data_IF_758475017002
#
_entry.id   IF_758475017002
#
_cell.length_a   1.000
_cell.length_b   1.000
_cell.length_c   1.000
_cell.angle_alpha   90.00
_cell.angle_beta   90.00
_cell.angle_gamma   90.00
#
_symmetry.space_group_name_H-M   'P 1'
#
loop_
_entity.id
_entity.type
_entity.pdbx_description
1 polymer ?
#
# COMPACT_ATOMS: atom_id res chain seq x y z
N UNK A 1 29.62 0.82 9.71
CA UNK A 1 28.78 1.99 10.57
C UNK A 1 28.35 2.59 9.22
N UNK A 2 26.77 2.88 9.63
CA UNK A 2 25.76 2.95 9.00
C UNK A 2 24.36 2.95 8.62
N UNK A 3 24.14 2.16 9.92
CA UNK A 3 22.41 1.12 10.03
C UNK A 3 21.83 2.41 10.05
N UNK A 4 21.76 3.20 10.47
CA UNK A 4 20.58 4.38 9.94
C UNK A 4 19.86 5.52 9.04
N UNK A 5 21.50 5.06 8.03
CA UNK A 5 21.20 5.90 6.66
C UNK A 5 20.04 4.85 5.54
N UNK A 6 19.93 3.49 5.71
CA UNK A 6 19.63 2.56 5.24
C UNK A 6 18.00 2.49 5.70
N UNK A 7 17.59 2.92 6.85
CA UNK A 7 16.36 2.49 7.23
C UNK A 7 15.24 3.55 6.49
N UNK A 8 16.24 4.84 7.29
CA UNK A 8 14.63 6.36 5.95
C UNK A 8 14.60 6.10 4.93
N UNK A 9 15.72 6.13 3.92
CA UNK A 9 14.99 5.84 2.64
C UNK A 9 14.06 4.21 2.27
N UNK A 10 14.16 3.55 3.25
CA UNK A 10 13.18 2.19 2.76
C UNK A 10 12.06 3.03 3.36
N UNK A 11 12.00 3.30 4.35
CA UNK A 11 11.11 3.70 5.22
C UNK A 11 10.17 4.66 3.82
N UNK A 12 10.86 5.76 3.71
CA UNK A 12 10.16 6.44 2.92
C UNK A 12 9.43 5.81 1.38
N UNK A 13 10.33 5.06 0.73
CA UNK A 13 10.40 4.13 -0.91
C UNK A 13 9.10 3.49 -0.25
N UNK A 14 9.04 2.60 1.07
CA UNK A 14 7.85 1.64 1.10
C UNK A 14 6.43 2.59 0.95
N UNK A 15 6.65 3.86 2.12
CA UNK A 15 5.28 4.79 1.71
C UNK A 15 4.80 5.23 0.31
N UNK A 16 5.58 5.51 -0.33
CA UNK A 16 5.85 6.30 -2.14
C UNK A 16 5.26 4.72 -2.93
N UNK A 17 5.89 3.66 -2.62
CA UNK A 17 5.59 2.59 -3.64
C UNK A 17 4.31 1.91 -3.43
N UNK A 18 3.73 1.93 -2.08
CA UNK A 18 2.46 1.89 -1.88
C UNK A 18 1.12 2.98 -2.13
N UNK A 19 1.82 3.92 -2.66
CA UNK A 19 0.83 5.22 -2.99
C UNK A 19 1.15 4.65 -4.65
N UNK A 20 1.82 4.32 -5.10
CA UNK A 20 2.24 4.41 -6.33
C UNK A 20 1.09 3.29 -7.03
N UNK A 21 1.23 2.07 -6.24
CA UNK A 21 0.63 0.85 -6.30
C UNK A 21 -0.68 0.69 -6.47
N UNK A 22 -1.45 1.81 -5.63
CA UNK A 22 -2.69 2.26 -5.53
C UNK A 22 -3.52 3.03 -6.33
N UNK A 23 -2.67 4.28 -6.38
CA UNK A 23 -2.81 4.58 -7.28
C UNK A 23 -3.21 4.39 -8.76
N UNK A 24 -1.73 3.92 -8.98
CA UNK A 24 -1.93 3.04 -10.56
C UNK A 24 -2.96 2.16 -10.51
N UNK A 25 -3.06 1.11 -9.78
CA UNK A 25 -3.99 0.02 -9.81
C UNK A 25 -5.66 0.27 -9.88
N UNK A 26 -5.88 1.14 -9.09
CA UNK A 26 -6.99 1.93 -8.98
C UNK A 26 -7.49 2.79 -10.97
N UNK A 27 -6.64 3.55 -10.57
CA UNK A 27 -6.74 4.63 -12.38
C UNK A 27 -6.54 3.39 -13.48
N UNK A 28 -5.51 3.36 -13.27
CA UNK A 28 -5.75 1.96 -14.91
C UNK A 28 -6.88 0.95 -14.91
N UNK A 29 -7.04 0.14 -13.39
CA UNK A 29 -8.37 -0.52 -13.32
C UNK A 29 -9.50 -0.06 -14.06
N UNK A 30 -9.80 1.42 -13.34
CA UNK A 30 -10.73 1.56 -14.03
C UNK A 30 -11.05 2.31 -15.82
N UNK A 31 -9.64 2.45 -16.19
CA UNK A 31 -9.23 2.28 -17.75
C UNK A 31 -9.88 1.21 -18.06
N UNK A 32 -9.41 0.09 -17.38
CA UNK A 32 -10.16 -1.14 -17.98
C UNK A 32 -11.46 -1.50 -17.97
N UNK A 33 -12.52 -1.06 -16.55
CA UNK A 33 -13.86 -1.29 -16.36
C UNK A 33 -14.43 -0.36 -17.48
N UNK A 34 -13.85 0.77 -18.01
CA UNK A 34 -14.65 1.89 -19.16
C UNK A 34 -14.35 1.00 -20.49
N UNK A 35 -13.21 0.63 -20.63
CA UNK A 35 -13.38 -0.44 -21.88
C UNK A 35 -14.13 -1.57 -22.18
N UNK A 36 -14.79 -2.15 -20.71
CA UNK A 36 -15.31 -3.08 -20.43
C UNK A 36 -16.63 -3.03 -20.87
N UNK A 37 -17.05 -1.82 -20.46
CA UNK A 37 -18.44 -1.16 -20.28
C UNK A 37 -19.57 -1.06 -19.39
N UNK A 38 -18.46 -0.51 -18.15
CA UNK A 38 -18.81 -0.51 -16.37
C UNK A 38 -18.49 0.92 -16.40
N UNK A 39 -19.15 1.22 -15.26
CA UNK A 39 -18.61 2.56 -15.03
C UNK A 39 -17.44 2.63 -13.57
N UNK A 40 -16.71 3.64 -14.43
CA UNK A 40 -15.64 3.53 -14.22
C UNK A 40 -15.10 4.56 -12.79
N UNK A 41 -15.94 5.18 -12.26
CA UNK A 41 -15.78 6.17 -10.96
C UNK A 41 -15.99 4.92 -10.26
N UNK A 42 -16.92 4.23 -9.82
CA UNK A 42 -17.48 3.17 -9.04
C UNK A 42 -16.58 1.92 -9.06
N UNK A 43 -15.87 1.67 -10.31
CA UNK A 43 -14.64 0.47 -10.32
C UNK A 43 -13.51 1.24 -9.48
N UNK A 44 -13.24 2.29 -10.04
CA UNK A 44 -11.86 3.05 -9.06
C UNK A 44 -11.90 2.75 -7.91
N UNK A 45 -12.83 3.45 -7.31
CA UNK A 45 -12.80 3.30 -5.54
C UNK A 45 -13.13 1.61 -5.29
N UNK A 46 -13.88 1.12 -5.66
CA UNK A 46 -13.69 0.08 -5.42
C UNK A 46 -12.43 -0.85 -5.21
N UNK A 47 -11.82 -0.65 -6.60
CA UNK A 47 -10.35 -1.22 -6.47
C UNK A 47 -9.31 -0.37 -5.61
N UNK A 48 -9.69 0.81 -5.33
CA UNK A 48 -8.91 1.48 -3.95
C UNK A 48 -9.09 1.07 -2.82
N UNK A 49 -10.19 0.71 -2.62
CA UNK A 49 -10.39 -0.44 -0.96
C UNK A 49 -9.64 -1.72 -1.48
N UNK A 50 -9.50 -2.69 -2.41
CA UNK A 50 -9.77 -3.89 -2.28
C UNK A 50 -7.48 -3.86 -2.49
N UNK A 51 -7.09 -2.69 -3.50
CA UNK A 51 -5.73 -2.46 -3.12
C UNK A 51 -4.85 -2.19 -2.31
N UNK A 52 -5.59 -2.34 -0.87
CA UNK A 52 -5.45 -1.61 0.21
C UNK A 52 -3.76 -2.34 0.46
N UNK A 53 -4.70 -3.41 1.28
CA UNK A 53 -3.53 -4.28 1.14
C UNK A 53 -2.61 -4.97 0.68
N UNK A 54 -2.88 -5.14 -0.89
CA UNK A 54 -1.84 -5.85 -1.49
C UNK A 54 -0.79 -4.43 -1.81
N UNK A 55 -1.43 -3.04 -1.84
CA UNK A 55 -0.41 -2.03 -1.94
C UNK A 55 0.86 -2.13 -0.90
N UNK A 56 0.67 -2.73 0.40
CA UNK A 56 1.41 -2.77 1.57
C UNK A 56 2.36 -3.98 1.44
N UNK A 57 1.57 -4.88 0.68
CA UNK A 57 2.51 -6.14 0.55
C UNK A 57 3.63 -5.87 -0.95
N UNK A 58 3.26 -5.20 -1.27
CA UNK A 58 3.66 -4.61 -2.33
C UNK A 58 4.90 -3.55 -2.32
N UNK A 59 5.17 -2.99 -1.33
CA UNK A 59 5.50 -2.00 -0.79
C UNK A 59 6.86 -2.76 0.33
N UNK A 60 6.77 -4.02 0.62
CA UNK A 60 7.40 -4.65 1.35
C UNK A 60 8.57 -5.75 0.72
N UNK A 61 7.86 -6.27 -0.42
CA UNK A 61 8.44 -7.26 -0.81
C UNK A 61 7.75 -8.12 -1.65
N UNK A 62 6.01 -8.03 -2.22
CA UNK A 62 5.02 -8.60 -2.81
C UNK A 62 4.48 -9.85 -2.88
N UNK A 63 4.73 -10.41 -1.71
CA UNK A 63 5.04 -11.81 -1.15
C UNK A 63 4.19 -11.86 0.17
N UNK A 64 3.47 -12.64 0.24
CA UNK A 64 2.61 -12.56 2.03
C UNK A 64 4.22 -13.36 2.69
N UNK A 65 5.30 -14.33 1.86
CA UNK A 65 6.35 -14.93 2.61
C UNK A 65 7.06 -13.90 3.63
N UNK A 66 6.87 -12.43 3.17
CA UNK A 66 8.03 -11.21 3.85
C UNK A 66 7.11 -11.15 5.70
N UNK A 67 6.25 -11.56 5.52
CA UNK A 67 5.03 -11.59 7.16
C UNK A 67 5.58 -13.13 7.86
N UNK A 68 5.87 -13.50 6.87
CA UNK A 68 6.24 -15.31 7.58
C UNK A 68 7.63 -14.64 8.48
N UNK A 69 8.50 -14.17 7.48
CA UNK A 69 9.72 -13.63 7.96
C UNK A 69 10.06 -12.78 9.72
N UNK A 70 8.90 -12.26 9.30
CA UNK A 70 8.68 -11.11 10.30
C UNK A 70 7.83 -11.64 11.75
N UNK A 71 7.29 -12.68 11.14
CA UNK A 71 6.85 -13.24 12.74
C UNK A 71 7.58 -14.62 13.24
N UNK A 72 8.42 -15.39 12.03
CA UNK A 72 9.60 -16.15 12.90
C UNK A 72 10.54 -15.05 13.14
N UNK A 73 11.57 -13.69 12.93
CA UNK A 73 11.93 -12.65 13.46
C UNK A 73 11.45 -12.38 15.07
N UNK A 74 10.17 -12.64 15.36
CA UNK A 74 9.41 -12.15 16.27
C UNK A 74 9.68 -13.45 17.03
N UNK A 75 9.51 -14.77 17.10
CA UNK A 75 10.29 -15.72 17.81
C UNK A 75 11.54 -15.93 18.20
N UNK A 76 12.50 -15.82 17.22
CA UNK A 76 13.88 -15.86 17.79
C UNK A 76 14.26 -14.78 18.30
N UNK A 77 13.98 -13.45 18.88
CA UNK A 77 14.59 -12.67 19.87
C UNK A 77 15.58 -11.61 19.00
N UNK A 78 15.05 -10.83 17.69
CA UNK A 78 15.73 -10.04 17.53
C UNK A 78 14.92 -8.72 17.47
N UNK A 79 14.72 -8.31 18.65
CA UNK A 79 13.61 -7.15 18.93
C UNK A 79 13.91 -5.84 18.12
N UNK A 80 15.06 -5.73 17.95
CA UNK A 80 15.68 -4.34 16.67
C UNK A 80 14.98 -4.02 15.37
N UNK A 81 14.77 -5.85 15.08
CA UNK A 81 14.50 -6.13 13.19
C UNK A 81 13.42 -5.86 13.71
N UNK A 82 12.18 -6.35 14.66
CA UNK A 82 10.75 -6.53 14.38
C UNK A 82 10.42 -4.89 14.32
N UNK A 83 10.91 -4.17 15.71
CA UNK A 83 10.63 -2.62 15.25
C UNK A 83 10.95 -1.74 14.17
N UNK A 84 12.06 -2.26 13.37
CA UNK A 84 11.90 -1.63 12.06
C UNK A 84 11.08 -1.76 11.10
N UNK A 85 11.00 -3.42 10.71
CA UNK A 85 10.19 -4.09 10.03
C UNK A 85 8.54 -3.32 9.93
N UNK A 86 7.88 -3.35 11.54
CA UNK A 86 6.85 -2.82 12.22
C UNK A 86 6.77 -1.49 11.28
N UNK A 87 7.67 -0.03 11.72
CA UNK A 87 7.77 1.01 11.08
C UNK A 87 7.28 0.79 9.59
N UNK A 88 7.91 0.06 8.78
CA UNK A 88 7.83 0.32 7.10
C UNK A 88 6.77 -0.49 7.17
N UNK A 89 5.87 -1.62 7.93
CA UNK A 89 4.42 -1.57 7.61
C UNK A 89 3.36 -0.46 7.83
N UNK A 90 3.95 0.58 8.63
CA UNK A 90 3.10 1.45 9.39
C UNK A 90 3.49 2.33 8.11
N UNK A 91 4.61 2.86 7.23
CA UNK A 91 4.60 3.36 6.21
C UNK A 91 3.76 3.25 5.65
N UNK A 92 4.50 1.64 4.86
CA UNK A 92 3.25 1.17 3.80
C UNK A 92 1.45 1.19 4.01
N UNK A 93 1.07 1.32 5.10
CA UNK A 93 -0.21 1.64 5.26
C UNK A 93 -0.41 2.76 5.47
N UNK A 94 0.66 3.95 6.02
CA UNK A 94 0.50 4.82 5.30
C UNK A 94 0.03 5.42 4.31
N UNK A 95 1.26 5.28 3.25
CA UNK A 95 1.09 5.35 1.87
C UNK A 95 -0.54 4.89 1.39
N UNK A 96 -0.62 3.66 1.44
CA UNK A 96 -2.01 2.69 0.73
C UNK A 96 -2.94 4.02 1.47
N UNK A 97 -3.15 4.00 2.49
CA UNK A 97 -4.57 5.24 3.25
C UNK A 97 -4.31 6.45 2.42
N UNK A 98 -3.35 6.95 2.06
CA UNK A 98 -3.28 8.20 1.30
C UNK A 98 -3.59 7.98 -0.16
N UNK A 99 -3.08 7.02 -0.51
CA UNK A 99 -3.65 6.45 -1.58
C UNK A 99 -5.57 6.39 -1.97
N UNK A 100 -5.61 5.95 -0.65
CA UNK A 100 -7.05 5.93 -0.53
C UNK A 100 -7.88 7.14 -0.84
N UNK A 101 -7.22 7.60 0.27
CA UNK A 101 -7.86 9.18 -0.13
C UNK A 101 -8.21 9.86 -0.90
N UNK A 102 -6.68 9.91 -1.95
CA UNK A 102 -6.67 10.60 -3.09
C UNK A 102 -7.89 9.88 -3.70
N UNK A 103 -8.16 8.50 -4.44
CA UNK A 103 -9.58 8.13 -5.21
C UNK A 103 -10.54 8.34 -4.33
N UNK A 104 -10.52 8.68 -3.37
CA UNK A 104 -12.14 9.02 -2.64
C UNK A 104 -11.72 10.28 -3.02
N UNK A 105 -11.25 10.69 -2.39
CA UNK A 105 -11.22 12.58 -3.25
C UNK A 105 -11.62 12.75 -4.89
N UNK A 106 -10.87 12.03 -5.48
CA UNK A 106 -11.27 12.21 -6.60
C UNK A 106 -11.99 11.80 -7.76
N UNK A 107 -13.18 10.55 -6.63
CA UNK A 107 -14.15 9.99 -7.12
C UNK A 107 -15.21 10.76 -6.53
N UNK A 108 -15.49 11.81 -5.54
CA UNK A 108 -16.11 12.27 -4.98
C UNK A 108 -17.40 11.07 -4.43
N UNK A 109 -17.23 10.02 -3.93
CA UNK A 109 -18.08 9.32 -3.45
C UNK A 109 -19.62 9.51 -4.23
N UNK A 110 -19.73 9.63 -6.02
CA UNK A 110 -20.96 9.07 -6.47
C UNK A 110 -21.72 10.38 -5.70
N UNK A 111 -22.02 11.64 -5.35
CA UNK A 111 -22.69 12.80 -4.74
C UNK A 111 -23.39 11.65 -3.34
N UNK A 112 -23.59 12.77 -2.39
CA UNK A 112 -24.66 12.18 -1.04
C UNK A 112 -25.90 12.09 -1.89
N UNK A 113 -26.73 10.83 -0.76
CA UNK A 113 -28.47 10.75 -1.95
C UNK A 113 -29.08 11.96 -1.48
#
# INVERSE_FOLDING_TARGET
MNEKAAFLPAFIQSYFIAVGVLLGGAIIGALGAFLSGGQPLTAMYRFAGDLRIWAVVAAIGGTFDTFYVVERGLFLGETKDIVRQFLLILSAMGGAQTGVAIITWLTQEHISP
#
